data_IF_050901315465
#
_entry.id   IF_050901315465
#
_cell.length_a   1.000
_cell.length_b   1.000
_cell.length_c   1.000
_cell.angle_alpha   90.00
_cell.angle_beta   90.00
_cell.angle_gamma   90.00
#
_symmetry.space_group_name_H-M   'P 1'
#
loop_
_entity.id
_entity.type
_entity.pdbx_description
1 polymer ?
#
# COMPACT_ATOMS: atom_id res chain seq x y z
N UNK A 1 12.38 -8.86 -10.89
CA UNK A 1 13.73 -8.08 -11.10
C UNK A 1 14.46 -8.59 -10.34
N UNK A 2 15.59 -8.28 -10.58
CA UNK A 2 16.86 -8.88 -9.65
C UNK A 2 17.52 -7.25 -9.66
N UNK A 3 17.36 -7.25 -8.27
CA UNK A 3 17.85 -6.28 -7.20
C UNK A 3 19.45 -6.64 -6.48
N UNK A 4 20.34 -5.74 -6.72
CA UNK A 4 21.75 -6.07 -5.60
C UNK A 4 21.53 -5.90 -4.45
N UNK A 5 21.53 -6.32 -3.21
CA UNK A 5 21.86 -6.04 -2.42
C UNK A 5 22.67 -4.80 -1.68
N UNK A 6 22.49 -3.39 -1.63
CA UNK A 6 23.52 -2.62 -1.31
C UNK A 6 24.26 -2.39 0.40
N UNK A 7 22.64 -2.07 0.96
CA UNK A 7 23.00 -1.64 2.44
C UNK A 7 21.86 -1.55 3.31
N UNK A 8 21.64 -2.41 5.06
CA UNK A 8 20.97 -2.72 5.34
C UNK A 8 20.71 -0.86 6.27
N UNK A 9 19.32 -0.23 6.36
CA UNK A 9 19.29 0.57 7.29
C UNK A 9 18.70 0.38 8.54
N UNK A 10 19.57 0.65 9.55
CA UNK A 10 18.97 1.14 11.09
C UNK A 10 19.19 2.55 11.18
N UNK A 11 18.06 3.26 11.33
CA UNK A 11 17.77 4.49 11.82
C UNK A 11 17.92 4.22 13.27
N UNK A 12 19.18 5.64 13.55
CA UNK A 12 18.86 5.87 15.38
C UNK A 12 17.51 5.65 16.19
N UNK A 13 17.97 5.07 17.35
CA UNK A 13 16.35 4.82 18.12
C UNK A 13 15.15 6.27 18.35
N UNK A 14 16.51 7.40 18.75
CA UNK A 14 16.09 8.25 18.57
C UNK A 14 15.64 9.40 17.58
N UNK A 15 15.49 8.96 16.04
CA UNK A 15 15.07 9.78 14.70
C UNK A 15 13.73 9.45 14.98
N UNK A 16 13.67 10.67 14.59
CA UNK A 16 11.92 11.34 14.38
C UNK A 16 11.29 11.00 13.81
N UNK A 17 12.07 10.75 12.04
CA UNK A 17 11.53 10.06 11.20
C UNK A 17 12.40 9.14 10.70
N UNK A 18 11.72 7.85 10.91
CA UNK A 18 13.61 6.92 10.72
C UNK A 18 13.07 6.33 9.00
N UNK A 19 11.81 7.02 8.41
CA UNK A 19 11.44 6.63 6.98
C UNK A 19 12.26 7.42 5.84
N UNK A 20 12.25 8.68 6.51
CA UNK A 20 12.61 9.96 5.84
C UNK A 20 14.24 9.50 5.78
N UNK A 21 14.61 8.91 6.89
CA UNK A 21 16.45 8.65 7.21
C UNK A 21 16.76 7.77 6.61
N UNK A 22 15.80 6.69 5.98
CA UNK A 22 16.65 5.55 5.51
C UNK A 22 16.40 6.05 3.81
N UNK A 23 15.13 7.17 3.69
CA UNK A 23 14.77 7.52 2.11
C UNK A 23 16.40 8.68 1.85
N UNK A 24 16.87 9.64 2.85
CA UNK A 24 18.09 10.04 2.81
C UNK A 24 19.33 9.28 2.15
N UNK A 25 19.29 8.19 3.17
CA UNK A 25 20.52 6.82 2.25
C UNK A 25 20.24 6.28 0.60
N UNK A 26 19.17 6.56 1.05
CA UNK A 26 19.08 5.54 -0.52
C UNK A 26 18.63 6.60 -2.02
N UNK A 27 18.46 7.78 -1.90
CA UNK A 27 19.00 8.93 -2.33
C UNK A 27 20.39 9.30 -2.40
N UNK A 28 21.07 9.16 -1.46
CA UNK A 28 22.75 9.45 -1.64
C UNK A 28 23.22 8.24 -2.72
N UNK A 29 22.83 6.56 -2.22
CA UNK A 29 23.17 5.40 -2.83
C UNK A 29 22.55 5.23 -4.05
N UNK A 30 21.70 6.12 -4.68
CA UNK A 30 20.78 5.87 -5.98
C UNK A 30 19.93 4.48 -5.78
N UNK A 31 20.17 3.93 -4.68
CA UNK A 31 19.06 2.94 -4.21
C UNK A 31 17.88 2.97 -5.66
N UNK A 32 17.65 1.40 -6.49
CA UNK A 32 16.65 1.26 -7.21
C UNK A 32 15.12 0.85 -6.30
N UNK A 33 15.24 0.27 -5.16
CA UNK A 33 14.71 -0.27 -4.44
C UNK A 33 14.55 0.05 -3.00
N UNK A 34 13.58 0.18 -2.09
CA UNK A 34 13.55 0.12 -0.56
C UNK A 34 12.79 -0.95 -0.57
N UNK A 35 13.60 -2.22 0.22
CA UNK A 35 12.68 -3.59 0.94
C UNK A 35 12.62 -3.47 1.77
N UNK A 36 10.95 -3.40 2.39
CA UNK A 36 10.65 -3.63 3.90
C UNK A 36 10.22 -4.91 4.46
N UNK A 37 9.63 -5.51 5.56
CA UNK A 37 9.09 -6.42 5.85
C UNK A 37 7.45 -6.08 5.41
N UNK A 38 6.97 -4.99 5.99
CA UNK A 38 5.41 -4.46 5.84
C UNK A 38 5.19 -2.86 4.99
N UNK A 39 4.03 -2.77 4.89
CA UNK A 39 3.60 -1.36 5.00
C UNK A 39 3.91 -0.69 6.02
N UNK A 40 3.70 -1.51 7.60
CA UNK A 40 4.08 -0.60 8.45
C UNK A 40 5.34 0.20 8.49
N UNK A 41 5.67 -0.34 8.45
CA UNK A 41 7.17 0.16 8.09
C UNK A 41 7.42 1.30 7.54
N UNK A 42 6.86 1.60 6.91
CA UNK A 42 6.88 2.77 5.99
C UNK A 42 5.59 3.51 6.48
N UNK A 43 5.14 3.73 7.63
CA UNK A 43 3.79 4.31 8.25
C UNK A 43 2.44 3.68 6.89
N UNK A 44 2.33 3.06 6.94
CA UNK A 44 1.33 2.41 5.37
C UNK A 44 1.27 3.85 4.09
N UNK A 45 2.25 4.84 4.08
CA UNK A 45 2.83 5.74 3.17
C UNK A 45 3.37 5.14 2.07
N UNK A 46 3.10 4.17 1.30
CA UNK A 46 4.34 3.74 0.27
C UNK A 46 4.21 5.07 -0.73
N UNK A 47 3.70 6.24 -1.26
CA UNK A 47 3.77 7.60 -1.74
C UNK A 47 5.22 7.81 -1.65
N UNK A 48 5.45 7.88 -0.44
CA UNK A 48 6.40 8.91 -0.11
C UNK A 48 7.97 8.60 0.27
N UNK A 49 7.61 6.50 -0.04
CA UNK A 49 9.19 5.98 -1.01
C UNK A 49 8.95 6.04 -2.56
N UNK A 50 7.72 6.03 -2.82
CA UNK A 50 7.54 5.83 -4.73
C UNK A 50 7.95 7.01 -5.18
N UNK A 51 7.87 8.23 -4.24
CA UNK A 51 8.45 9.48 -5.38
C UNK A 51 10.13 8.89 -5.79
N UNK A 52 10.84 8.48 -4.69
CA UNK A 52 11.95 8.20 -5.05
C UNK A 52 12.77 6.87 -5.34
N UNK A 53 11.95 5.61 -5.07
CA UNK A 53 12.27 4.59 -5.41
C UNK A 53 10.97 3.84 -5.84
N UNK A 54 11.41 2.44 -6.35
CA UNK A 54 10.12 1.24 -6.45
C UNK A 54 10.67 1.08 -4.08
N UNK A 55 9.22 0.46 -4.27
CA UNK A 55 8.79 -0.15 -2.72
C UNK A 55 8.50 -1.62 -3.37
N UNK A 56 9.55 -2.87 -2.18
CA UNK A 56 8.96 -4.04 -2.03
C UNK A 56 8.48 -4.05 -0.63
N UNK A 57 7.52 -5.01 -0.28
CA UNK A 57 7.21 -5.36 0.86
C UNK A 57 7.47 -7.11 0.59
N UNK A 58 7.85 -7.44 1.70
CA UNK A 58 7.86 -9.46 1.59
C UNK A 58 6.98 -9.80 2.56
N UNK A 59 5.97 -9.11 3.26
CA UNK A 59 4.56 -9.74 4.01
C UNK A 59 3.95 -8.85 4.05
N UNK A 60 2.84 -8.55 2.76
CA UNK A 60 2.68 -9.36 1.74
C UNK A 60 3.63 -9.03 0.68
N UNK A 61 3.87 -10.04 -0.21
CA UNK A 61 4.71 -9.71 -1.16
C UNK A 61 4.37 -9.27 -2.47
N UNK A 62 4.74 -7.57 -2.11
CA UNK A 62 4.09 -6.74 -2.89
C UNK A 62 5.34 -5.81 -3.81
N UNK A 63 5.54 -5.12 -4.91
CA UNK A 63 6.34 -4.16 -5.38
C UNK A 63 4.94 -3.03 -5.75
N UNK A 64 5.60 -1.82 -4.97
CA UNK A 64 5.36 -0.34 -5.74
C UNK A 64 6.01 -0.22 -6.27
N UNK A 65 5.46 0.59 -7.50
CA UNK A 65 6.84 1.16 -8.62
C UNK A 65 6.49 2.79 -8.10
N UNK A 66 8.01 3.14 -8.68
CA UNK A 66 8.22 4.51 -8.75
C UNK A 66 7.18 5.76 -9.40
N UNK A 67 6.65 6.32 -8.96
CA UNK A 67 6.02 7.26 -9.56
C UNK A 67 6.87 7.82 -10.72
N UNK A 68 6.54 8.38 -11.92
CA UNK A 68 6.79 8.64 -13.23
C UNK A 68 7.04 10.18 -12.70
N UNK A 69 8.44 10.88 -12.41
CA UNK A 69 8.70 12.52 -12.04
C UNK A 69 7.82 13.43 -13.43
N UNK A 70 6.64 14.15 -12.60
CA UNK A 70 5.80 14.95 -13.19
C UNK A 70 4.79 14.40 -13.22
N UNK A 71 4.39 12.82 -12.78
CA UNK A 71 2.92 12.47 -13.17
C UNK A 71 2.04 13.06 -11.91
N UNK A 72 2.28 13.42 -11.38
CA UNK A 72 1.70 14.57 -10.35
C UNK A 72 1.84 15.23 -10.07
N UNK A 73 0.80 16.61 -10.24
CA UNK A 73 1.42 17.75 -10.10
C UNK A 73 2.11 18.56 -8.71
N UNK A 74 3.21 19.46 -8.47
CA UNK A 74 4.09 19.74 -7.35
C UNK A 74 2.99 19.95 -6.20
N UNK A 75 2.12 20.74 -6.68
CA UNK A 75 0.89 20.91 -5.31
C UNK A 75 0.47 19.68 -4.52
N UNK A 76 0.43 18.52 -5.08
CA UNK A 76 0.16 17.19 -5.04
C UNK A 76 0.66 16.38 -4.62
N UNK A 77 1.97 16.43 -4.42
CA UNK A 77 3.56 15.58 -4.35
C UNK A 77 3.27 15.06 -2.80
N UNK A 78 3.75 13.75 -2.46
CA UNK A 78 4.20 13.17 -1.13
C UNK A 78 4.92 14.59 -0.25
N UNK A 79 4.18 15.01 1.12
CA UNK A 79 4.85 15.96 1.27
C UNK A 79 6.57 15.32 2.36
N UNK A 80 7.06 15.72 2.02
CA UNK A 80 9.16 14.89 2.69
C UNK A 80 9.20 14.73 3.38
N UNK A 81 8.26 15.65 4.48
CA UNK A 81 8.68 15.48 5.81
C UNK A 81 7.14 14.59 6.63
N UNK A 82 7.17 14.45 7.92
CA UNK A 82 5.84 13.77 8.52
C UNK A 82 5.51 14.97 9.05
N UNK A 83 3.64 14.76 9.00
CA UNK A 83 2.90 15.57 8.27
C UNK A 83 2.64 16.06 10.32
N UNK A 84 2.42 17.30 10.97
CA UNK A 84 1.72 17.44 12.09
C UNK A 84 -0.13 17.50 11.78
N UNK A 85 -0.72 17.15 13.13
CA UNK A 85 -2.05 16.71 13.08
C UNK A 85 -2.92 18.16 12.23
N UNK A 86 -2.37 19.29 12.68
CA UNK A 86 -2.45 20.66 12.34
C UNK A 86 -2.57 21.11 10.54
N UNK A 87 -1.08 20.39 10.26
CA UNK A 87 -1.04 20.28 9.06
C UNK A 87 -1.76 19.32 8.04
N UNK A 88 -2.28 18.47 8.77
CA UNK A 88 -2.95 17.47 7.81
C UNK A 88 -4.25 18.04 7.93
N UNK A 89 -4.79 18.99 9.10
CA UNK A 89 -6.47 19.08 8.70
C UNK A 89 -5.88 20.25 7.77
N UNK A 90 -5.31 21.23 7.52
CA UNK A 90 -5.28 21.88 6.99
C UNK A 90 -5.03 21.66 5.07
N UNK A 91 -4.46 20.47 4.79
CA UNK A 91 -4.58 19.72 3.77
C UNK A 91 -4.98 19.54 3.15
N UNK A 92 -6.31 19.03 4.28
CA UNK A 92 -7.56 18.06 3.86
C UNK A 92 -8.52 19.40 4.19
N UNK A 93 -8.60 20.29 4.15
CA UNK A 93 -9.06 21.65 3.47
C UNK A 93 -9.17 22.35 2.27
N UNK A 94 -7.39 22.85 2.28
CA UNK A 94 -6.99 22.79 0.77
C UNK A 94 -7.64 21.93 -0.50
N UNK A 95 -7.51 20.28 -0.11
CA UNK A 95 -7.68 19.42 -1.18
C UNK A 95 -8.78 19.00 -1.11
N UNK A 96 -9.88 19.76 -0.67
CA UNK A 96 -11.46 19.13 -0.87
C UNK A 96 -11.92 18.86 -2.00
N UNK A 97 -11.17 19.34 -3.03
CA UNK A 97 -11.54 18.99 -4.32
C UNK A 97 -11.11 17.34 -4.64
N UNK A 98 -10.15 17.36 -4.43
CA UNK A 98 -8.76 15.87 -4.67
C UNK A 98 -9.42 14.37 -4.22
N UNK A 99 -9.38 13.61 -4.75
CA UNK A 99 -9.84 12.15 -4.37
C UNK A 99 -8.61 11.77 -3.39
N UNK A 100 -8.45 11.21 -2.17
CA UNK A 100 -6.93 10.58 -1.44
C UNK A 100 -6.97 9.50 -2.77
N UNK A 101 -7.17 8.74 -3.35
CA UNK A 101 -6.68 7.64 -4.06
C UNK A 101 -5.79 8.17 -5.19
N UNK A 102 -5.84 9.68 -4.92
CA UNK A 102 -4.76 10.10 -6.83
C UNK A 102 -4.68 11.14 -6.52
N UNK A 103 -4.15 11.98 -4.61
CA UNK A 103 -3.56 13.00 -4.87
C UNK A 103 -2.72 12.64 -3.32
N UNK A 104 -1.12 12.00 -3.62
CA UNK A 104 -0.25 12.08 -2.40
C UNK A 104 -0.13 12.48 -1.40
N UNK A 105 -0.21 13.90 -1.77
CA UNK A 105 -0.48 14.96 -0.28
C UNK A 105 -1.78 14.81 0.36
N UNK A 106 -3.04 14.85 -0.06
CA UNK A 106 -4.12 14.49 0.84
C UNK A 106 -4.48 13.28 1.31
N UNK A 107 -3.74 11.75 0.78
CA UNK A 107 -3.63 10.83 1.19
C UNK A 107 -2.24 11.10 2.32
N UNK A 108 -1.78 11.48 2.13
CA UNK A 108 -1.22 11.28 3.53
C UNK A 108 -1.27 12.16 4.93
N UNK A 109 -2.41 13.01 4.76
CA UNK A 109 -2.75 13.88 5.61
C UNK A 109 -4.07 13.20 5.81
N UNK A 110 -5.07 12.32 5.20
CA UNK A 110 -5.97 11.29 5.77
C UNK A 110 -5.28 10.48 6.63
N UNK A 111 -3.84 9.63 6.17
CA UNK A 111 -3.11 8.79 7.47
C UNK A 111 -2.69 9.36 8.43
N UNK A 112 -2.31 10.51 8.74
CA UNK A 112 -2.04 10.87 9.97
C UNK A 112 -3.18 11.05 10.43
N UNK A 113 -4.17 12.38 9.88
CA UNK A 113 -5.04 12.13 10.83
C UNK A 113 -5.94 10.40 11.54
N UNK A 114 -5.82 9.55 10.41
CA UNK A 114 -6.07 8.11 11.03
C UNK A 114 -5.58 7.20 12.27
N UNK A 115 -3.99 7.64 11.96
CA UNK A 115 -3.10 7.31 12.88
C UNK A 115 -3.37 8.20 14.46
N UNK A 116 -3.83 9.42 14.12
CA UNK A 116 -3.56 10.03 15.45
C UNK A 116 -4.94 10.24 15.92
N UNK A 117 -6.20 9.03 15.49
CA UNK A 117 -7.37 9.09 15.66
C UNK A 117 -8.62 10.03 16.01
N UNK A 118 -7.92 11.15 15.11
CA UNK A 118 -8.95 12.06 14.81
C UNK A 118 -9.64 11.91 13.31
N UNK A 119 -9.88 11.03 12.85
CA UNK A 119 -10.50 10.67 11.81
C UNK A 119 -10.71 8.79 11.51
N UNK A 120 -11.94 8.54 11.43
CA UNK A 120 -12.22 7.24 11.42
C UNK A 120 -12.46 7.12 9.61
N UNK A 121 -12.14 6.18 9.35
CA UNK A 121 -12.04 5.69 7.37
C UNK A 121 -13.38 5.03 7.61
N UNK A 122 -14.20 5.57 6.08
CA UNK A 122 -15.53 5.02 6.31
C UNK A 122 -15.00 3.23 6.37
N UNK A 123 -16.07 2.91 6.33
CA UNK A 123 -16.14 0.60 6.32
C UNK A 123 -16.53 0.97 5.06
N UNK A 124 -17.37 1.19 4.69
CA UNK A 124 -17.49 1.37 3.07
C UNK A 124 -17.12 1.68 1.95
N UNK A 125 -16.27 0.92 0.99
CA UNK A 125 -15.87 1.47 -0.36
C UNK A 125 -16.70 2.74 -1.12
N UNK A 126 -15.54 3.89 -1.43
CA UNK A 126 -16.28 4.66 -2.20
C UNK A 126 -17.20 4.19 -3.67
N UNK A 127 -17.38 3.29 -3.71
CA UNK A 127 -18.03 2.91 -5.36
C UNK A 127 -19.27 2.45 -4.59
N UNK A 128 -19.63 1.61 -3.24
CA UNK A 128 -20.76 1.26 -2.42
C UNK A 128 -20.88 2.63 -2.17
N UNK A 129 -20.64 3.49 -1.26
CA UNK A 129 -21.45 4.78 -1.31
C UNK A 129 -21.77 5.57 -1.97
N UNK A 130 -21.20 5.59 -3.65
CA UNK A 130 -21.59 6.23 -5.01
C UNK A 130 -22.87 5.74 -4.88
N UNK A 131 -23.10 3.84 -5.16
CA UNK A 131 -23.94 3.23 -5.46
C UNK A 131 -25.46 3.19 -4.60
N UNK A 132 -25.52 3.51 -3.19
CA UNK A 132 -25.99 3.94 -2.12
C UNK A 132 -26.77 5.45 -1.98
N UNK A 133 -25.89 6.27 -2.76
CA UNK A 133 -26.52 7.45 -3.03
C UNK A 133 -27.42 7.83 -4.62
N UNK A 134 -27.27 6.55 -5.11
CA UNK A 134 -27.49 6.64 -6.71
C UNK A 134 -26.74 6.98 -7.95
N UNK A 135 -25.12 7.41 -7.00
CA UNK A 135 -24.51 8.56 -7.74
C UNK A 135 -23.61 7.28 -8.71
N UNK A 136 -23.18 8.11 -9.78
CA UNK A 136 -22.31 7.70 -10.96
C UNK A 136 -20.75 7.46 -9.87
N UNK A 137 -19.79 6.18 -10.31
CA UNK A 137 -18.89 5.99 -9.72
C UNK A 137 -17.95 6.56 -11.28
N UNK A 138 -16.95 6.87 -11.52
CA UNK A 138 -16.47 7.36 -12.71
C UNK A 138 -15.07 6.26 -12.27
N UNK A 139 -15.04 5.38 -13.18
CA UNK A 139 -13.61 4.70 -13.46
C UNK A 139 -12.38 5.80 -13.24
N UNK A 140 -11.28 4.99 -12.50
CA UNK A 140 -9.99 5.96 -13.01
C UNK A 140 -9.81 5.84 -14.36
N UNK A 141 -9.47 7.38 -14.74
CA UNK A 141 -9.13 7.63 -16.23
C UNK A 141 -8.10 7.01 -17.62
N UNK A 142 -7.45 6.01 -16.36
CA UNK A 142 -6.58 5.16 -17.12
C UNK A 142 -7.43 3.78 -17.33
N UNK A 143 -8.30 3.96 -18.35
CA UNK A 143 -8.33 2.52 -18.88
C UNK A 143 -7.48 1.80 -19.55
N UNK A 144 -6.60 0.55 -18.94
CA UNK A 144 -5.85 -0.03 -19.51
C UNK A 144 -6.31 -0.70 -20.40
N UNK A 145 -5.87 -1.26 -21.68
CA UNK A 145 -6.64 -1.59 -23.07
C UNK A 145 -6.83 -3.36 -21.87
N UNK A 146 -8.36 -3.23 -22.04
CA UNK A 146 -8.54 -4.74 -21.02
C UNK A 146 -8.27 -5.52 -22.99
N UNK A 147 -7.26 -6.37 -22.69
CA UNK A 147 -7.42 -7.20 -23.43
C UNK A 147 -8.70 -8.38 -23.21
N UNK A 148 -9.42 -8.62 -24.41
CA UNK A 148 -10.45 -9.58 -24.13
C UNK A 148 -10.07 -10.68 -23.06
N UNK A 149 -10.44 -10.76 -21.96
CA UNK A 149 -10.10 -11.89 -20.43
C UNK A 149 -10.56 -12.73 -21.20
N UNK A 150 -10.31 -13.84 -20.17
CA UNK A 150 -10.81 -15.64 -20.34
C UNK A 150 -11.80 -15.23 -19.82
N UNK A 151 -12.46 -16.12 -21.13
CA UNK A 151 -13.91 -17.02 -21.23
C UNK A 151 -14.41 -16.37 -19.71
N UNK A 152 -15.76 -16.61 -18.93
CA UNK A 152 -16.03 -16.84 -18.07
C UNK A 152 -15.98 -18.24 -17.03
N UNK A 153 -15.98 -19.19 -18.49
CA UNK A 153 -16.35 -20.80 -18.23
C UNK A 153 -14.74 -20.83 -17.37
N UNK A 154 -13.66 -20.11 -18.36
CA UNK A 154 -12.33 -20.51 -17.17
C UNK A 154 -12.17 -19.59 -16.49
N UNK A 155 -12.43 -18.43 -16.36
CA UNK A 155 -12.70 -17.82 -14.91
C UNK A 155 -12.96 -18.29 -14.06
N UNK A 156 -14.29 -19.10 -13.33
CA UNK A 156 -14.92 -20.30 -13.07
C UNK A 156 -13.73 -21.19 -12.57
N UNK A 157 -13.39 -21.53 -13.21
CA UNK A 157 -12.68 -23.29 -12.98
C UNK A 157 -11.41 -22.57 -12.30
N UNK A 158 -10.38 -21.34 -12.33
CA UNK A 158 -9.77 -21.29 -11.92
C UNK A 158 -10.03 -20.05 -10.28
N UNK A 159 -10.81 -19.37 -10.44
CA UNK A 159 -11.63 -19.70 -8.95
C UNK A 159 -11.65 -20.51 -8.39
N UNK A 160 -12.30 -21.65 -8.86
CA UNK A 160 -12.78 -23.01 -7.88
C UNK A 160 -11.72 -23.77 -7.89
N UNK A 161 -10.51 -23.80 -8.53
CA UNK A 161 -9.26 -23.90 -8.38
C UNK A 161 -7.70 -23.83 -7.11
N UNK A 162 -8.50 -22.00 -7.41
CA UNK A 162 -7.58 -21.43 -5.93
C UNK A 162 -8.71 -21.81 -4.72
N UNK A 163 -9.60 -21.65 -4.63
CA UNK A 163 -10.57 -21.70 -3.81
C UNK A 163 -10.12 -23.59 -2.98
N UNK A 164 -9.53 -24.55 -3.82
CA UNK A 164 -9.65 -25.95 -3.64
C UNK A 164 -8.21 -26.19 -3.00
N UNK A 165 -7.03 -24.54 -3.53
CA UNK A 165 -5.94 -24.84 -3.01
C UNK A 165 -5.73 -24.42 -1.67
N UNK A 166 -6.71 -23.85 -1.01
CA UNK A 166 -6.77 -22.91 -0.28
C UNK A 166 -7.77 -23.70 0.76
N UNK A 167 -8.62 -24.95 0.22
CA UNK A 167 -9.10 -25.59 1.65
C UNK A 167 -8.24 -26.29 1.76
N UNK A 168 -6.88 -27.27 0.80
CA UNK A 168 -6.23 -28.28 0.88
C UNK A 168 -4.92 -27.83 2.04
N UNK A 169 -4.15 -26.27 1.99
CA UNK A 169 -4.05 -25.82 2.95
C UNK A 169 -3.61 -25.93 4.11
N UNK A 170 -5.88 -25.45 4.60
CA UNK A 170 -5.69 -25.55 5.74
C UNK A 170 -5.97 -26.93 6.19
N UNK A 171 -6.33 -28.10 5.53
CA UNK A 171 -6.25 -29.18 5.75
C UNK A 171 -5.01 -29.94 6.06
N UNK A 172 -4.00 -29.58 5.62
CA UNK A 172 -2.43 -29.93 5.60
C UNK A 172 -2.05 -29.28 7.14
N UNK A 173 -2.46 -27.83 7.29
CA UNK A 173 -2.10 -27.47 8.92
C UNK A 173 -3.32 -27.96 9.77
N UNK A 174 -4.31 -28.59 9.30
CA UNK A 174 -5.10 -29.11 10.43
C UNK A 174 -4.67 -30.86 10.73
N UNK A 175 -3.92 -31.75 9.59
CA UNK A 175 -3.36 -32.94 9.95
C UNK A 175 -2.25 -33.01 10.60
N UNK A 176 -1.04 -32.09 10.35
CA UNK A 176 0.12 -31.55 11.00
C UNK A 176 0.00 -31.51 12.84
N UNK A 177 -1.47 -30.95 13.19
CA UNK A 177 -1.90 -30.83 14.55
C UNK A 177 -2.11 -32.18 15.47
N UNK A 178 -2.52 -32.92 14.26
CA UNK A 178 -2.91 -34.52 15.13
C UNK A 178 -1.95 -35.62 15.53
N UNK A 179 -0.96 -35.47 14.20
CA UNK A 179 0.02 -36.16 14.48
C UNK A 179 1.28 -35.58 15.64
N UNK A 180 1.34 -34.76 15.77
CA UNK A 180 1.74 -34.21 17.40
C UNK A 180 1.28 -34.91 18.20
N UNK A 181 0.11 -34.89 18.29
CA UNK A 181 -0.77 -35.23 19.32
C UNK A 181 -1.10 -36.81 20.19
N UNK A 182 -0.40 -37.80 18.46
CA UNK A 182 -0.21 -39.16 18.92
C UNK A 182 0.95 -39.44 19.14
N UNK A 183 2.05 -39.26 19.79
CA UNK A 183 3.37 -39.44 19.70
C UNK A 183 3.20 -39.34 21.34
N UNK A 184 2.30 -39.01 21.92
CA UNK A 184 2.35 -38.50 23.35
C UNK A 184 1.85 -39.37 23.84
N UNK A 185 1.49 -40.33 23.75
CA UNK A 185 0.85 -41.39 24.82
C UNK A 185 1.77 -43.17 24.76
#
# INVERSE_FOLDING_TARGET
MGYHYLYTVRPPESEVDPVGYALAIAVGVHAAALVVHDLTTVDNTPARVCETCDLETVCPAVTWARAQPGAVGPGHAHPDHPLTITEAHRIMQQHRGCRAATCPRKASALSCLVRAGKLVPPVSSPRERAAARGLAFDPPARSLPISPGPDMETLLNVLDALSASLADSHGSASRMSDVTRSERD
#
